data_IF_585373476684
#
_entry.id   IF_585373476684
#
_cell.length_a   1.000
_cell.length_b   1.000
_cell.length_c   1.000
_cell.angle_alpha   90.00
_cell.angle_beta   90.00
_cell.angle_gamma   90.00
#
_symmetry.space_group_name_H-M   'P 1'
#
loop_
_entity.id
_entity.type
_entity.pdbx_description
1 polymer ?
#
# COMPACT_ATOMS: atom_id res chain seq x y z
N UNK A 1 25.94 -50.12 -51.48
CA UNK A 1 25.49 -50.06 -50.32
C UNK A 1 26.11 -50.32 -49.37
N UNK A 2 26.51 -48.88 -48.95
CA UNK A 2 27.21 -48.27 -47.33
C UNK A 2 26.41 -47.33 -47.04
N UNK A 3 26.00 -46.36 -47.74
CA UNK A 3 25.48 -45.11 -46.77
C UNK A 3 24.02 -45.22 -46.31
N UNK A 4 23.34 -46.52 -46.61
CA UNK A 4 22.09 -46.60 -45.58
C UNK A 4 21.82 -46.83 -44.42
N UNK A 5 23.23 -47.36 -43.98
CA UNK A 5 23.46 -47.93 -42.54
C UNK A 5 23.80 -46.95 -42.12
N UNK A 6 24.77 -45.89 -42.09
CA UNK A 6 24.92 -44.99 -41.41
C UNK A 6 23.80 -44.04 -41.16
N UNK A 7 23.13 -43.31 -41.59
CA UNK A 7 22.26 -43.14 -41.31
C UNK A 7 21.10 -43.42 -40.02
N UNK A 8 21.19 -45.02 -40.19
CA UNK A 8 20.47 -45.46 -39.10
C UNK A 8 20.88 -45.56 -37.95
N UNK A 9 22.51 -46.10 -37.56
CA UNK A 9 23.00 -45.84 -36.67
C UNK A 9 22.85 -44.75 -36.00
N UNK A 10 23.21 -43.30 -36.59
CA UNK A 10 22.94 -41.87 -35.99
C UNK A 10 21.99 -41.40 -35.92
N UNK A 11 20.40 -41.99 -36.15
CA UNK A 11 18.85 -41.90 -35.91
C UNK A 11 18.86 -42.48 -34.44
N UNK A 12 19.25 -43.52 -33.87
CA UNK A 12 19.28 -44.52 -33.11
C UNK A 12 20.18 -43.93 -32.20
N UNK A 13 21.26 -43.52 -32.33
CA UNK A 13 22.24 -42.93 -31.14
C UNK A 13 21.67 -41.50 -31.02
N UNK A 14 20.91 -40.32 -31.40
CA UNK A 14 20.08 -39.37 -31.15
C UNK A 14 19.14 -39.66 -30.61
N UNK A 15 18.70 -40.82 -31.19
CA UNK A 15 16.77 -41.78 -30.09
C UNK A 15 17.60 -41.78 -28.90
N UNK A 16 18.63 -42.65 -28.91
CA UNK A 16 19.27 -42.85 -27.42
C UNK A 16 19.56 -41.95 -26.29
N UNK A 17 19.91 -40.41 -27.22
CA UNK A 17 20.63 -39.29 -26.29
C UNK A 17 19.28 -38.95 -25.63
N UNK A 18 18.40 -39.01 -26.62
CA UNK A 18 16.87 -38.14 -26.21
C UNK A 18 16.06 -38.59 -24.58
N UNK A 19 16.28 -39.92 -24.79
CA UNK A 19 15.75 -40.59 -23.28
C UNK A 19 16.32 -40.45 -22.44
N UNK A 20 17.81 -39.62 -22.33
CA UNK A 20 18.73 -39.48 -21.08
C UNK A 20 18.34 -37.82 -20.54
N UNK A 21 17.47 -37.27 -21.11
CA UNK A 21 17.75 -35.70 -21.19
C UNK A 21 16.16 -35.26 -19.60
N UNK A 22 15.58 -36.10 -19.64
CA UNK A 22 14.80 -35.35 -17.85
C UNK A 22 14.88 -36.90 -17.33
N UNK A 23 15.67 -36.71 -16.56
CA UNK A 23 15.54 -37.29 -14.69
C UNK A 23 14.58 -36.61 -14.80
N UNK A 24 13.14 -36.85 -14.41
CA UNK A 24 12.46 -35.64 -13.34
C UNK A 24 13.18 -36.23 -12.19
N UNK A 25 13.31 -34.99 -11.83
CA UNK A 25 13.90 -34.62 -10.46
C UNK A 25 12.60 -35.10 -9.32
N UNK A 26 12.49 -36.61 -9.08
CA UNK A 26 11.46 -37.70 -8.11
C UNK A 26 10.92 -36.34 -7.18
N UNK A 27 9.96 -36.29 -6.86
CA UNK A 27 9.36 -35.36 -6.01
C UNK A 27 9.83 -35.42 -4.27
N UNK A 28 10.66 -35.03 -3.92
CA UNK A 28 11.28 -35.25 -2.82
C UNK A 28 10.06 -34.75 -1.71
N UNK A 29 9.70 -35.29 -0.70
CA UNK A 29 8.27 -35.28 0.08
C UNK A 29 9.88 -34.03 1.50
N UNK A 30 9.52 -33.13 1.60
CA UNK A 30 10.26 -32.50 2.07
C UNK A 30 10.42 -33.28 3.72
N UNK A 31 11.52 -32.99 3.90
CA UNK A 31 11.79 -34.28 5.75
C UNK A 31 10.98 -33.30 6.70
N UNK A 32 10.50 -33.87 7.61
CA UNK A 32 10.27 -33.02 8.68
C UNK A 32 10.41 -32.35 9.25
N UNK A 33 10.40 -31.22 9.92
CA UNK A 33 11.38 -30.23 11.09
C UNK A 33 11.78 -31.00 12.05
N UNK A 34 13.48 -31.26 12.01
CA UNK A 34 13.58 -31.95 13.12
C UNK A 34 14.38 -30.95 14.53
N UNK A 35 13.39 -30.18 14.19
CA UNK A 35 14.39 -28.62 15.70
C UNK A 35 12.95 -27.64 15.44
N UNK A 36 13.03 -26.84 16.14
CA UNK A 36 12.76 -25.65 16.22
C UNK A 36 13.15 -24.44 15.11
N UNK A 37 11.81 -24.05 14.06
CA UNK A 37 12.75 -23.47 12.92
C UNK A 37 11.34 -22.33 13.12
N UNK A 38 11.74 -21.30 11.95
CA UNK A 38 10.84 -20.45 11.36
C UNK A 38 10.75 -20.33 10.30
N UNK A 39 9.79 -19.49 9.76
CA UNK A 39 9.82 -18.47 7.96
C UNK A 39 9.27 -17.59 8.06
N UNK A 40 8.86 -16.60 7.27
CA UNK A 40 8.20 -15.23 7.44
C UNK A 40 8.21 -14.74 5.79
N UNK A 41 7.05 -14.29 5.96
CA UNK A 41 6.70 -13.19 4.34
C UNK A 41 6.03 -12.52 4.49
N UNK A 42 6.73 -11.25 3.53
CA UNK A 42 6.03 -10.29 3.20
C UNK A 42 4.35 -10.16 2.94
N UNK A 43 3.28 -9.95 3.09
CA UNK A 43 2.28 -10.36 2.84
C UNK A 43 1.55 -8.75 1.93
N UNK A 44 2.00 -7.49 2.33
CA UNK A 44 1.70 -6.60 1.42
C UNK A 44 2.29 -6.39 0.69
N UNK A 45 1.25 -5.76 -0.56
CA UNK A 45 2.12 -5.63 -1.75
C UNK A 45 1.72 -4.31 -2.57
N UNK A 46 2.93 -3.31 -2.82
CA UNK A 46 2.74 -1.66 -2.97
C UNK A 46 3.88 -1.35 -2.10
N UNK A 47 3.83 0.22 -2.34
CA UNK A 47 4.70 1.01 -1.97
C UNK A 47 4.34 1.50 -0.73
N UNK A 48 5.49 0.75 0.63
CA UNK A 48 5.13 1.06 2.06
C UNK A 48 5.31 2.55 2.42
N UNK A 49 3.86 3.12 2.33
CA UNK A 49 3.64 3.95 3.16
C UNK A 49 2.63 4.75 4.26
N UNK A 50 3.63 5.63 5.10
CA UNK A 50 2.96 6.41 6.32
C UNK A 50 1.79 5.90 6.61
N UNK A 51 1.11 5.56 7.54
CA UNK A 51 -0.24 5.27 8.43
C UNK A 51 -0.62 4.02 7.55
N UNK A 52 -0.18 3.22 6.48
CA UNK A 52 -0.44 2.12 5.54
C UNK A 52 0.08 1.05 6.48
N UNK A 53 -0.40 -0.43 6.90
CA UNK A 53 0.46 -1.61 7.38
C UNK A 53 1.05 -2.02 6.54
N UNK A 54 2.39 -2.81 6.82
CA UNK A 54 3.36 -3.51 6.33
C UNK A 54 2.64 -4.92 7.04
N UNK A 55 2.05 -5.82 6.57
CA UNK A 55 1.54 -7.19 6.59
C UNK A 55 2.83 -8.11 6.34
N UNK A 56 2.99 -8.85 7.50
CA UNK A 56 3.75 -10.05 7.40
C UNK A 56 2.88 -11.28 8.21
N UNK A 57 3.38 -12.41 7.37
CA UNK A 57 3.13 -14.19 7.95
C UNK A 57 4.34 -14.53 8.77
N UNK A 58 4.34 -14.40 10.03
CA UNK A 58 5.35 -15.45 10.61
C UNK A 58 5.08 -17.14 10.47
N UNK A 59 5.36 -17.94 10.07
CA UNK A 59 5.10 -19.14 10.91
C UNK A 59 6.00 -19.68 11.75
N UNK A 60 6.28 -20.60 12.70
CA UNK A 60 6.79 -21.27 13.54
C UNK A 60 6.95 -23.12 13.82
N UNK A 61 7.82 -23.86 13.78
CA UNK A 61 7.16 -25.16 14.70
C UNK A 61 7.69 -25.98 14.87
N UNK A 62 7.64 -26.40 15.92
CA UNK A 62 9.02 -27.14 16.62
C UNK A 62 8.60 -28.65 16.64
N UNK A 63 8.96 -29.65 16.73
CA UNK A 63 8.25 -31.22 16.74
C UNK A 63 7.51 -31.44 18.07
N UNK A 64 6.60 -32.33 17.76
CA UNK A 64 5.58 -32.69 18.81
C UNK A 64 6.29 -33.23 20.17
N UNK A 65 7.45 -34.11 19.92
CA UNK A 65 8.45 -34.62 21.03
C UNK A 65 9.47 -33.87 21.73
N UNK A 66 9.48 -32.96 21.07
CA UNK A 66 10.67 -31.80 21.67
C UNK A 66 10.13 -30.87 22.50
N UNK A 67 8.72 -30.21 22.67
CA UNK A 67 8.27 -29.27 22.92
C UNK A 67 6.91 -28.44 22.53
N UNK A 68 6.76 -27.65 23.08
CA UNK A 68 5.47 -26.09 22.72
C UNK A 68 6.08 -25.38 22.38
N UNK A 69 5.77 -24.30 21.30
CA UNK A 69 6.09 -22.85 21.02
C UNK A 69 5.29 -21.93 22.63
N UNK A 70 5.85 -20.95 23.03
CA UNK A 70 5.56 -20.22 24.16
C UNK A 70 5.87 -18.82 24.06
N UNK A 71 6.64 -18.24 23.14
CA UNK A 71 6.53 -16.86 22.85
C UNK A 71 6.89 -16.78 21.32
N UNK A 72 6.53 -15.58 20.63
CA UNK A 72 6.77 -14.85 19.58
C UNK A 72 6.67 -13.71 19.61
N UNK A 73 7.86 -13.05 19.21
CA UNK A 73 8.26 -11.63 19.30
C UNK A 73 8.60 -11.16 17.95
N UNK A 74 8.74 -9.31 17.28
CA UNK A 74 8.59 -8.47 16.28
C UNK A 74 9.59 -7.94 16.62
N UNK A 75 11.00 -7.15 16.23
CA UNK A 75 11.58 -6.11 16.29
C UNK A 75 11.84 -5.58 15.15
N UNK A 76 11.39 -4.02 15.20
CA UNK A 76 11.55 -3.68 14.47
C UNK A 76 12.85 -2.25 13.95
N UNK A 77 13.58 -2.18 13.22
CA UNK A 77 14.70 -1.07 13.32
C UNK A 77 14.00 0.40 13.52
N UNK A 78 13.11 0.37 13.06
CA UNK A 78 12.42 2.24 13.35
C UNK A 78 10.57 1.92 14.35
N UNK A 79 10.39 2.18 15.45
CA UNK A 79 9.16 2.35 16.15
C UNK A 79 8.20 2.25 15.08
N UNK A 80 7.22 1.07 15.60
CA UNK A 80 5.86 1.17 15.05
C UNK A 80 5.21 2.42 15.24
N UNK A 81 4.29 3.13 14.53
CA UNK A 81 2.85 3.60 14.80
C UNK A 81 2.23 3.02 15.62
N UNK A 82 1.24 4.33 16.22
CA UNK A 82 -0.17 3.75 16.67
C UNK A 82 -0.66 2.49 16.41
N UNK A 83 -0.86 1.46 16.18
CA UNK A 83 -2.06 0.40 15.97
C UNK A 83 -1.16 -0.52 15.54
N UNK A 84 0.17 -0.49 15.70
CA UNK A 84 1.54 -1.99 15.59
C UNK A 84 1.11 -3.12 16.19
N UNK A 85 0.73 -4.09 15.86
CA UNK A 85 0.75 -5.25 16.72
C UNK A 85 1.18 -6.97 16.44
N UNK A 86 1.37 -7.44 17.13
CA UNK A 86 1.54 -9.55 16.41
C UNK A 86 -0.17 -9.62 17.54
N UNK A 87 -0.30 -10.39 16.00
CA UNK A 87 -1.55 -11.06 16.00
C UNK A 87 -1.33 -12.27 17.09
N UNK A 88 -2.30 -12.64 17.68
CA UNK A 88 -2.74 -13.49 19.07
C UNK A 88 -3.01 -14.93 18.47
N UNK A 89 -3.65 -14.47 17.74
CA UNK A 89 -4.71 -15.78 16.87
C UNK A 89 -3.45 -16.57 15.35
N UNK A 90 -3.50 -17.97 15.84
CA UNK A 90 -2.62 -18.32 14.58
C UNK A 90 -3.73 -18.70 13.49
N UNK A 91 -3.18 -18.55 12.25
CA UNK A 91 -4.34 -18.67 11.51
C UNK A 91 -3.87 -19.97 10.40
N UNK A 92 -4.41 -21.23 10.88
CA UNK A 92 -4.64 -22.26 9.70
C UNK A 92 -5.07 -22.15 8.37
N UNK A 93 -5.20 -23.32 7.74
CA UNK A 93 -5.70 -23.40 6.57
C UNK A 93 -6.40 -24.72 6.11
N UNK A 94 -7.82 -24.41 5.79
CA UNK A 94 -8.37 -25.59 5.70
C UNK A 94 -8.28 -26.30 3.90
N UNK A 95 -8.57 -27.55 3.85
CA UNK A 95 -8.62 -28.08 2.51
C UNK A 95 -9.12 -27.42 1.32
N UNK A 96 -10.14 -26.27 1.70
CA UNK A 96 -10.38 -25.40 0.77
C UNK A 96 -9.91 -23.70 0.37
N UNK A 97 -8.24 -23.92 1.26
CA UNK A 97 -7.54 -23.34 1.51
C UNK A 97 -7.78 -21.48 2.09
N UNK A 98 -8.85 -21.76 2.61
CA UNK A 98 -9.58 -20.71 3.45
C UNK A 98 -8.66 -20.80 5.10
N UNK A 99 -8.39 -18.91 5.09
CA UNK A 99 -7.70 -18.85 6.84
C UNK A 99 -8.87 -19.54 8.24
N UNK A 100 -8.68 -20.19 9.12
CA UNK A 100 -8.86 -20.88 10.25
C UNK A 100 -8.25 -19.54 11.30
N UNK A 101 -8.99 -18.81 11.81
CA UNK A 101 -8.18 -18.58 13.04
C UNK A 101 -8.20 -18.82 14.32
N UNK A 102 -7.44 -19.35 14.93
CA UNK A 102 -7.35 -20.06 16.01
C UNK A 102 -6.93 -19.17 17.37
N UNK A 103 -7.37 -18.53 18.40
CA UNK A 103 -6.84 -18.14 19.47
C UNK A 103 -5.76 -19.04 20.13
N UNK A 104 -4.45 -18.34 20.35
CA UNK A 104 -3.30 -19.48 20.85
C UNK A 104 -2.69 -18.70 22.01
N UNK A 105 -3.04 -17.34 22.37
CA UNK A 105 -2.33 -16.65 23.28
C UNK A 105 -3.39 -15.06 23.47
N UNK A 106 -2.10 -14.49 24.64
CA UNK A 106 -2.85 -13.34 24.51
C UNK A 106 -2.43 -11.59 23.70
N UNK A 107 -3.30 -11.05 23.71
CA UNK A 107 -2.96 -9.43 22.88
C UNK A 107 -1.44 -9.03 22.85
N UNK A 108 -1.05 -9.09 21.98
CA UNK A 108 0.49 -8.61 21.71
C UNK A 108 0.32 -7.26 22.93
N UNK A 109 1.56 -7.11 23.66
CA UNK A 109 2.72 -6.04 23.71
C UNK A 109 3.36 -5.74 23.13
N UNK A 110 3.17 -4.38 23.11
CA UNK A 110 4.33 -3.61 22.33
C UNK A 110 5.34 -2.62 23.58
N UNK A 111 6.72 -3.22 23.57
CA UNK A 111 7.76 -2.59 24.78
C UNK A 111 9.00 -1.66 23.90
N UNK A 112 9.76 -1.44 24.38
CA UNK A 112 11.29 -0.59 23.71
C UNK A 112 10.63 0.16 23.10
N UNK A 113 9.48 1.25 23.47
CA UNK A 113 9.60 2.12 23.32
C UNK A 113 8.76 2.79 21.99
N UNK A 114 8.15 1.24 21.82
CA UNK A 114 7.48 0.69 20.04
C UNK A 114 7.97 -0.03 19.51
N UNK A 115 9.43 -0.71 19.61
CA UNK A 115 10.11 -1.32 18.67
C UNK A 115 10.02 -2.57 18.92
N UNK A 116 9.72 -3.47 19.79
CA UNK A 116 8.81 -5.05 20.02
C UNK A 116 7.78 -5.10 20.39
N UNK A 117 7.55 -6.02 19.43
CA UNK A 117 5.58 -6.40 19.61
C UNK A 117 5.96 -8.04 20.44
N UNK A 118 5.31 -8.57 21.32
CA UNK A 118 5.47 -10.12 21.88
C UNK A 118 3.89 -10.40 22.35
N UNK A 119 3.64 -11.64 21.79
CA UNK A 119 2.91 -12.28 22.26
C UNK A 119 3.70 -13.63 23.00
N UNK A 120 2.42 -13.90 24.25
CA UNK A 120 3.09 -14.95 25.01
C UNK A 120 1.44 -15.75 24.47
N UNK A 121 1.89 -17.15 24.36
CA UNK A 121 1.26 -18.40 24.08
C UNK A 121 0.65 -19.39 25.36
N UNK A 122 -1.14 -19.08 25.37
CA UNK A 122 -1.72 -19.22 26.38
C UNK A 122 -2.12 -21.10 26.29
N UNK A 123 -2.21 -21.42 24.86
CA UNK A 123 -2.80 -22.64 24.57
C UNK A 123 -1.68 -23.12 23.80
N UNK A 124 -1.22 -24.81 24.03
CA UNK A 124 0.09 -25.51 23.94
C UNK A 124 -0.15 -26.15 22.42
N UNK A 125 0.69 -25.31 21.36
CA UNK A 125 0.99 -25.65 20.20
C UNK A 125 2.23 -25.67 19.98
N UNK A 126 2.40 -26.75 18.75
CA UNK A 126 3.47 -27.45 17.46
C UNK A 126 3.90 -26.54 16.59
N UNK A 127 3.01 -25.93 16.24
CA UNK A 127 2.78 -25.17 14.90
C UNK A 127 1.65 -23.85 14.80
N UNK A 128 2.08 -23.16 14.38
CA UNK A 128 1.77 -21.37 14.35
C UNK A 128 2.00 -20.49 13.42
N UNK A 129 0.93 -19.46 13.14
CA UNK A 129 1.47 -18.98 11.62
C UNK A 129 0.45 -17.48 12.22
N UNK A 130 1.68 -16.68 12.96
CA UNK A 130 1.22 -15.35 13.29
C UNK A 130 0.96 -14.13 12.03
N UNK A 131 0.01 -12.88 12.28
CA UNK A 131 -0.02 -11.96 11.46
C UNK A 131 0.69 -11.06 11.98
N UNK A 132 1.57 -10.30 11.48
CA UNK A 132 2.15 -9.38 12.06
C UNK A 132 2.10 -7.33 11.16
N UNK A 133 1.62 -6.41 11.95
CA UNK A 133 0.92 -5.88 11.42
C UNK A 133 1.75 -4.33 11.80
N UNK A 134 2.81 -3.76 11.31
CA UNK A 134 3.59 -2.64 11.11
C UNK A 134 3.08 -1.75 10.69
N UNK A 135 2.73 -0.52 11.33
CA UNK A 135 1.93 0.64 11.12
C UNK A 135 2.77 1.90 10.73
N UNK A 136 3.38 1.80 8.77
CA UNK A 136 4.48 2.79 9.14
C UNK A 136 4.59 4.20 9.83
N UNK A 137 5.50 4.35 11.02
CA UNK A 137 5.23 6.08 11.28
C UNK A 137 5.83 6.75 10.35
N UNK A 138 4.87 8.64 10.78
CA UNK A 138 5.71 9.22 9.77
C UNK A 138 7.21 9.37 10.08
N UNK A 139 7.65 9.51 10.96
CA UNK A 139 9.10 9.58 11.27
C UNK A 139 9.80 8.58 10.28
N UNK A 140 9.67 7.55 9.27
CA UNK A 140 9.98 6.38 9.25
C UNK A 140 10.10 6.42 7.01
N UNK A 141 9.44 7.88 7.01
CA UNK A 141 9.22 8.74 5.81
C UNK A 141 10.73 8.48 5.13
N UNK A 142 11.10 8.14 3.68
CA UNK A 142 11.97 7.87 2.63
C UNK A 142 13.33 7.25 3.18
N UNK A 143 13.06 6.45 4.75
CA UNK A 143 14.16 5.70 4.93
C UNK A 143 14.29 4.16 4.83
N UNK A 144 14.48 3.23 5.29
CA UNK A 144 14.51 1.97 5.27
C UNK A 144 14.27 1.09 6.89
N UNK A 145 13.33 0.30 6.82
CA UNK A 145 13.31 -0.70 7.89
C UNK A 145 12.87 -1.82 7.63
N UNK A 146 14.04 -2.52 9.02
CA UNK A 146 13.71 -3.84 8.75
C UNK A 146 13.54 -4.65 9.92
N UNK A 147 12.99 -5.78 9.95
CA UNK A 147 12.28 -6.79 11.13
C UNK A 147 13.54 -7.96 11.20
N UNK A 148 13.52 -8.28 12.90
CA UNK A 148 13.61 -9.29 13.30
C UNK A 148 12.59 -10.22 14.11
N UNK A 149 11.85 -11.12 13.01
CA UNK A 149 11.19 -11.92 14.50
C UNK A 149 11.85 -13.49 14.84
N UNK A 150 11.31 -13.50 16.29
CA UNK A 150 11.49 -14.31 16.69
C UNK A 150 11.01 -15.28 17.56
N UNK A 151 11.17 -16.47 17.88
CA UNK A 151 9.90 -17.70 18.95
C UNK A 151 11.39 -18.60 19.74
N UNK A 152 10.45 -18.75 20.90
CA UNK A 152 10.98 -19.27 22.29
C UNK A 152 9.87 -20.86 22.47
N UNK A 153 11.02 -21.81 22.70
CA UNK A 153 10.16 -23.12 22.61
C UNK A 153 10.17 -23.54 24.53
N UNK A 154 9.23 -24.34 24.49
CA UNK A 154 9.15 -24.79 25.80
C UNK A 154 10.83 -25.53 26.00
N UNK A 155 11.50 -26.07 25.22
CA UNK A 155 12.59 -27.20 25.91
C UNK A 155 13.83 -25.82 25.88
N UNK A 156 13.21 -24.42 25.68
CA UNK A 156 14.65 -23.07 26.19
C UNK A 156 14.84 -23.09 24.59
N UNK A 157 14.68 -23.69 23.67
CA UNK A 157 15.29 -22.92 22.11
C UNK A 157 14.90 -21.81 21.55
N UNK A 158 15.33 -20.81 20.78
CA UNK A 158 15.02 -20.13 20.09
C UNK A 158 15.35 -19.99 18.67
N UNK A 159 14.65 -19.71 17.86
CA UNK A 159 14.48 -19.56 15.94
C UNK A 159 14.81 -17.89 15.97
N UNK A 160 14.98 -17.42 14.95
CA UNK A 160 15.46 -16.24 14.19
C UNK A 160 14.97 -16.10 12.77
N UNK A 161 14.52 -15.19 12.27
CA UNK A 161 14.37 -14.48 10.64
C UNK A 161 13.76 -13.05 10.80
N UNK A 162 14.79 -12.93 9.62
CA UNK A 162 15.14 -11.57 9.59
C UNK A 162 14.76 -11.20 7.97
N UNK A 163 13.98 -9.94 8.37
CA UNK A 163 13.08 -9.64 6.50
C UNK A 163 13.46 -8.30 6.35
N UNK A 164 13.70 -7.57 5.31
CA UNK A 164 13.76 -6.38 4.88
C UNK A 164 15.64 -6.52 4.76
N UNK A 165 16.21 -5.49 4.83
CA UNK A 165 15.25 -3.99 4.54
C UNK A 165 14.46 -3.37 3.87
N UNK A 166 13.20 -2.94 4.00
CA UNK A 166 12.54 -2.40 2.84
C UNK A 166 12.18 -0.66 3.12
N UNK A 167 12.16 -0.32 1.77
CA UNK A 167 12.10 1.33 1.27
C UNK A 167 10.84 1.52 1.81
N UNK A 168 10.89 2.91 2.65
CA UNK A 168 9.83 3.46 2.86
C UNK A 168 9.32 4.67 2.17
N UNK A 169 8.09 4.75 1.64
CA UNK A 169 7.67 6.21 0.39
C UNK A 169 8.17 6.92 1.09
N UNK A 170 8.45 8.54 0.33
CA UNK A 170 7.97 9.37 1.18
C UNK A 170 6.62 9.55 0.94
N UNK A 171 6.32 9.18 0.91
CA UNK A 171 4.79 9.67 -0.03
C UNK A 171 3.81 9.99 1.41
N UNK A 172 2.66 10.85 1.67
CA UNK A 172 1.41 10.71 2.35
C UNK A 172 0.43 10.22 1.86
N UNK A 173 -0.40 9.91 2.61
CA UNK A 173 -2.05 9.49 1.66
C UNK A 173 -3.11 9.93 2.61
N UNK A 174 -4.46 10.21 1.84
CA UNK A 174 -5.12 10.22 2.78
C UNK A 174 -6.64 10.09 2.30
N UNK A 175 -7.44 9.37 2.94
CA UNK A 175 -8.75 8.63 1.89
C UNK A 175 -9.95 9.24 2.38
N UNK A 176 -10.91 8.83 1.66
CA UNK A 176 -12.77 9.75 1.85
C UNK A 176 -12.69 11.17 2.38
N UNK A 177 -12.11 11.54 1.44
CA UNK A 177 -12.44 13.26 1.90
C UNK A 177 -13.37 13.42 1.33
N UNK A 178 -14.38 14.73 1.92
CA UNK A 178 -15.81 14.90 1.16
C UNK A 178 -15.99 15.89 0.92
N UNK A 179 -15.84 16.62 -0.64
CA UNK A 179 -16.11 17.51 -0.74
C UNK A 179 -17.55 17.92 -1.39
N UNK A 180 -17.88 19.32 -1.66
CA UNK A 180 -19.28 19.67 -1.98
C UNK A 180 -19.37 20.96 -2.41
N UNK A 181 -19.90 21.17 -3.37
CA UNK A 181 -19.72 22.51 -4.29
C UNK A 181 -20.14 23.33 -3.14
N UNK A 182 -19.93 24.89 -3.02
CA UNK A 182 -20.52 25.93 -2.55
C UNK A 182 -19.91 25.65 -0.77
N UNK A 183 -19.59 24.55 0.11
CA UNK A 183 -19.44 24.04 1.49
C UNK A 183 -17.93 24.03 1.81
N UNK A 184 -17.76 22.64 1.09
CA UNK A 184 -16.17 22.00 1.63
C UNK A 184 -15.85 22.06 0.48
N UNK A 185 -15.71 22.94 -0.08
CA UNK A 185 -15.05 23.20 -1.34
C UNK A 185 -13.83 23.59 -1.80
N UNK A 186 -12.75 23.80 -0.44
CA UNK A 186 -11.42 24.20 -1.01
C UNK A 186 -10.36 23.14 -0.67
N UNK A 187 -9.61 22.95 -1.39
CA UNK A 187 -8.62 22.10 -0.92
C UNK A 187 -6.87 22.57 -0.81
N UNK A 188 -6.57 21.87 0.39
CA UNK A 188 -4.94 22.15 0.63
C UNK A 188 -4.44 21.15 -0.09
N UNK A 189 -3.12 21.30 -0.93
CA UNK A 189 -2.43 20.06 -1.16
C UNK A 189 -1.20 19.74 0.34
N UNK A 190 -0.76 20.61 1.28
CA UNK A 190 -0.09 21.32 1.78
C UNK A 190 -0.70 20.32 3.45
N UNK A 191 -1.86 20.68 3.42
CA UNK A 191 -2.96 20.15 4.69
C UNK A 191 -3.07 18.71 4.12
N UNK A 192 -3.05 18.15 2.69
CA UNK A 192 -4.22 16.87 2.64
C UNK A 192 -5.82 17.09 3.07
N UNK A 193 -6.26 18.01 2.94
CA UNK A 193 -7.27 18.34 4.00
C UNK A 193 -8.59 19.22 2.95
N UNK A 194 -9.68 19.30 3.55
CA UNK A 194 -10.88 20.16 2.96
C UNK A 194 -11.35 21.11 3.50
N UNK A 195 -11.65 22.61 3.19
CA UNK A 195 -11.91 23.45 3.81
C UNK A 195 -13.14 24.24 3.22
N UNK A 196 -13.71 25.01 4.38
CA UNK A 196 -14.97 25.87 3.74
C UNK A 196 -14.03 27.31 3.87
N UNK A 197 -15.45 28.36 3.13
CA UNK A 197 -14.77 29.62 2.59
C UNK A 197 -14.15 30.37 3.83
N UNK A 198 -14.81 30.07 4.99
CA UNK A 198 -14.17 30.96 6.10
C UNK A 198 -13.03 30.56 6.66
N UNK A 199 -12.56 29.28 6.73
CA UNK A 199 -11.30 28.41 7.03
C UNK A 199 -10.71 28.90 5.50
N UNK A 200 -11.04 28.66 4.28
CA UNK A 200 -9.85 29.27 3.37
C UNK A 200 -9.79 30.33 3.83
N UNK A 201 -10.04 31.30 4.05
CA UNK A 201 -10.01 32.77 4.41
C UNK A 201 -8.61 32.92 5.13
N UNK A 202 -8.80 31.87 6.21
CA UNK A 202 -7.80 32.37 6.78
C UNK A 202 -6.56 31.73 6.81
N UNK A 203 -6.31 31.20 5.50
CA UNK A 203 -4.95 29.90 5.38
C UNK A 203 -5.20 30.23 3.39
N UNK A 204 -5.10 31.20 3.14
CA UNK A 204 -4.85 32.14 1.81
C UNK A 204 -3.92 31.28 0.89
N UNK A 205 -2.49 31.02 1.38
CA UNK A 205 -1.56 31.02 0.86
C UNK A 205 -1.12 28.89 0.93
N UNK A 206 -2.23 28.55 1.68
CA UNK A 206 -2.26 27.02 1.23
C UNK A 206 -3.60 26.66 0.32
N UNK A 207 -4.70 26.87 -0.38
CA UNK A 207 -5.39 26.89 -1.09
C UNK A 207 -5.24 26.24 -3.01
N UNK A 208 -4.93 25.26 -2.70
CA UNK A 208 -4.31 24.73 -4.18
C UNK A 208 -5.61 24.75 -5.41
N UNK A 209 -6.95 24.32 -4.66
CA UNK A 209 -8.19 23.81 -5.47
C UNK A 209 -8.96 24.28 -5.04
N UNK A 210 -10.33 24.38 -5.49
CA UNK A 210 -11.47 24.71 -5.78
C UNK A 210 -12.36 23.48 -6.38
N UNK A 211 -13.57 22.54 -5.71
CA UNK A 211 -13.97 21.59 -6.37
C UNK A 211 -15.49 22.44 -6.22
N UNK A 212 -16.22 21.99 -7.78
CA UNK A 212 -17.42 22.39 -8.06
C UNK A 212 -18.04 21.67 -9.15
N UNK A 213 -19.44 22.00 -9.13
CA UNK A 213 -20.22 21.12 -9.44
C UNK A 213 -21.17 22.42 -10.44
N UNK A 214 -21.38 22.05 -12.20
CA UNK A 214 -21.80 22.99 -12.70
C UNK A 214 -22.82 21.98 -13.86
N UNK A 215 -24.55 21.97 -13.31
CA UNK A 215 -25.03 21.08 -14.06
C UNK A 215 -25.85 22.11 -15.54
N UNK A 216 -26.04 23.47 -15.11
CA UNK A 216 -26.48 24.52 -16.07
C UNK A 216 -26.07 26.08 -15.74
N UNK A 217 -26.21 26.64 -16.77
CA UNK A 217 -26.04 26.76 -18.44
C UNK A 217 -24.56 25.94 -18.66
N UNK A 218 -23.59 26.39 -17.91
CA UNK A 218 -22.02 26.40 -18.61
C UNK A 218 -21.76 24.46 -17.64
N UNK A 219 -22.47 23.45 -18.85
CA UNK A 219 -21.96 21.79 -18.05
C UNK A 219 -21.07 21.34 -18.33
N UNK A 220 -20.17 21.58 -17.06
CA UNK A 220 -19.25 20.56 -16.63
C UNK A 220 -19.23 19.31 -15.70
N UNK A 221 -20.19 19.90 -15.18
CA UNK A 221 -20.45 18.53 -13.70
C UNK A 221 -19.46 18.61 -12.73
N UNK A 222 -19.01 17.88 -12.58
CA UNK A 222 -17.71 18.14 -11.29
C UNK A 222 -16.26 18.64 -12.11
N UNK A 223 -15.55 19.68 -11.19
CA UNK A 223 -14.31 19.63 -11.62
C UNK A 223 -13.71 20.18 -10.17
N UNK A 224 -12.06 20.21 -10.58
CA UNK A 224 -11.50 20.61 -9.68
C UNK A 224 -10.72 21.49 -10.27
N UNK A 225 -10.54 22.95 -9.78
CA UNK A 225 -10.03 24.53 -10.29
C UNK A 225 -8.65 25.33 -9.41
N UNK A 226 -8.45 25.34 -10.06
CA UNK A 226 -7.12 26.57 -9.18
C UNK A 226 -7.74 27.97 -9.13
N UNK A 227 -7.55 28.20 -7.85
CA UNK A 227 -8.25 29.62 -7.46
C UNK A 227 -7.71 30.83 -9.19
N UNK A 228 -5.98 30.79 -9.22
CA UNK A 228 -6.00 31.66 -10.39
C UNK A 228 -6.10 30.64 -11.95
N UNK A 229 -7.01 29.98 -11.94
CA UNK A 229 -7.57 29.88 -13.08
C UNK A 229 -8.33 31.14 -13.76
N UNK A 230 -8.49 30.88 -15.47
CA UNK A 230 -9.64 31.99 -15.70
C UNK A 230 -10.95 31.91 -15.20
N UNK A 231 -11.68 33.34 -14.71
CA UNK A 231 -12.82 33.18 -14.60
C UNK A 231 -13.68 32.66 -14.98
N UNK A 232 -14.15 31.99 -16.42
CA UNK A 232 -14.47 31.39 -17.30
C UNK A 232 -14.59 29.57 -16.20
N UNK A 233 -13.75 29.48 -15.42
CA UNK A 233 -13.52 27.73 -14.98
C UNK A 233 -14.05 27.98 -13.63
N UNK A 234 -14.78 29.10 -13.48
CA UNK A 234 -14.99 29.26 -11.51
C UNK A 234 -16.16 29.64 -11.52
N UNK A 235 -17.20 29.89 -12.39
CA UNK A 235 -18.05 30.16 -12.53
C UNK A 235 -19.37 30.52 -11.63
N UNK A 236 -19.61 31.14 -11.01
CA UNK A 236 -20.38 31.60 -9.63
C UNK A 236 -19.77 31.10 -8.56
N UNK A 237 -18.54 31.27 -8.28
CA UNK A 237 -17.56 30.98 -7.01
C UNK A 237 -17.32 32.66 -6.99
N UNK A 238 -17.58 32.94 -5.63
CA UNK A 238 -16.95 33.76 -5.03
C UNK A 238 -15.66 33.33 -4.17
N UNK A 239 -14.99 33.83 -5.11
CA UNK A 239 -13.24 33.28 -3.86
C UNK A 239 -12.67 34.48 -3.27
N UNK A 240 -12.33 33.57 -1.62
CA UNK A 240 -11.80 34.51 -0.52
C UNK A 240 -10.56 35.52 -1.13
N UNK A 241 -10.62 36.62 -0.38
CA UNK A 241 -9.31 37.63 -0.74
C UNK A 241 -8.45 36.48 -0.83
N UNK A 242 -6.99 36.67 -1.27
CA UNK A 242 -6.24 36.41 -1.70
C UNK A 242 -5.20 34.88 -2.54
N UNK A 243 -6.76 34.50 -2.21
CA UNK A 243 -6.54 32.90 -3.14
C UNK A 243 -6.29 32.97 -4.82
N UNK A 244 -4.86 32.97 -4.64
CA UNK A 244 -4.28 33.38 -6.30
C UNK A 244 -3.63 32.01 -6.89
N UNK A 245 -3.71 30.89 -6.10
CA UNK A 245 -2.31 30.01 -6.51
C UNK A 245 -3.37 29.75 -8.02
N UNK A 246 -2.15 29.33 -8.98
CA UNK A 246 -2.09 28.61 -10.09
C UNK A 246 -1.64 27.04 -10.14
N UNK A 247 -1.92 26.15 -9.51
CA UNK A 247 -1.57 24.65 -9.50
C UNK A 247 -2.59 24.51 -10.80
N UNK A 248 -0.84 23.45 -11.59
CA UNK A 248 -1.23 22.65 -12.29
C UNK A 248 -1.70 21.36 -12.76
N UNK A 249 -2.95 21.38 -13.02
CA UNK A 249 -4.19 19.60 -13.24
C UNK A 249 -3.87 19.10 -14.32
N UNK A 250 -3.76 17.39 -14.23
CA UNK A 250 -3.47 16.99 -15.48
C UNK A 250 -4.32 15.73 -15.24
N UNK A 251 -5.54 15.77 -16.07
CA UNK A 251 -6.89 14.75 -15.81
C UNK A 251 -6.40 13.62 -16.62
N UNK A 252 -6.76 12.31 -15.72
CA UNK A 252 -6.33 10.88 -15.80
C UNK A 252 -7.55 10.18 -16.09
N UNK A 253 -7.65 8.95 -16.53
CA UNK A 253 -8.95 8.21 -16.46
C UNK A 253 -8.50 6.38 -16.58
N UNK A 254 -8.66 5.82 -15.52
CA UNK A 254 -8.15 4.21 -15.15
C UNK A 254 -7.46 4.21 -14.96
N UNK A 255 -6.74 5.13 -14.02
CA UNK A 255 -5.55 4.89 -13.38
C UNK A 255 -6.43 4.76 -11.59
N UNK A 256 -6.66 3.34 -11.64
CA UNK A 256 -7.28 3.20 -10.10
C UNK A 256 -6.35 2.71 -9.10
N UNK A 257 -5.35 3.51 -8.84
CA UNK A 257 -4.60 3.52 -7.36
C UNK A 257 -5.25 2.10 -6.23
N UNK A 258 -4.75 1.29 -6.12
CA UNK A 258 -5.41 0.21 -5.46
C UNK A 258 -5.73 0.58 -3.70
N UNK A 259 -4.41 1.57 -2.98
CA UNK A 259 -4.55 2.34 -2.04
C UNK A 259 -5.68 3.07 -1.98
N UNK A 260 -5.74 4.01 -2.94
CA UNK A 260 -6.62 5.17 -2.84
C UNK A 260 -8.34 4.84 -3.44
N UNK A 261 -8.43 3.83 -4.54
CA UNK A 261 -9.81 3.21 -4.86
C UNK A 261 -10.40 2.13 -3.93
N UNK A 262 -9.41 1.41 -2.99
CA UNK A 262 -10.06 0.16 -2.40
C UNK A 262 -10.51 -0.88 -3.50
N UNK A 263 -10.53 -0.54 -4.77
CA UNK A 263 -10.54 -1.89 -5.74
C UNK A 263 -9.95 -2.96 -6.12
N UNK A 264 -10.20 -3.96 -6.26
CA UNK A 264 -9.30 -5.33 -6.64
C UNK A 264 -8.28 -5.00 -7.60
N UNK A 265 -8.25 -4.11 -8.45
CA UNK A 265 -6.66 -3.88 -9.64
C UNK A 265 -5.16 -3.55 -8.73
N UNK A 266 -4.18 -4.23 -9.14
CA UNK A 266 -3.10 -3.89 -8.68
C UNK A 266 -2.19 -3.31 -9.24
N UNK A 267 -3.04 -1.90 -9.39
CA UNK A 267 -2.32 -0.55 -9.97
C UNK A 267 -1.97 0.11 -8.53
N UNK A 268 -0.67 0.71 -8.51
CA UNK A 268 -0.41 1.26 -7.10
C UNK A 268 0.75 2.59 -8.15
N UNK A 269 0.80 3.69 -7.53
CA UNK A 269 1.32 5.04 -8.02
C UNK A 269 2.25 4.99 -6.58
N UNK A 270 3.54 5.07 -6.94
CA UNK A 270 4.49 5.22 -6.44
C UNK A 270 5.60 6.87 -6.47
N UNK A 271 6.65 6.67 -5.76
CA UNK A 271 7.66 8.13 -5.39
C UNK A 271 7.78 8.47 -7.07
N UNK A 272 7.92 6.88 -7.57
CA UNK A 272 8.76 7.75 -9.06
C UNK A 272 7.70 8.11 -9.76
N UNK A 273 7.04 7.78 -9.81
CA UNK A 273 5.68 8.04 -10.48
C UNK A 273 5.35 9.89 -10.59
N UNK A 274 4.95 10.22 -8.91
CA UNK A 274 4.83 11.40 -8.73
C UNK A 274 6.19 12.43 -8.82
N UNK A 275 7.43 11.74 -8.93
CA UNK A 275 8.59 12.48 -9.53
C UNK A 275 8.49 12.65 -10.71
N UNK A 276 8.51 11.64 -11.64
CA UNK A 276 8.38 11.59 -13.18
C UNK A 276 7.31 12.41 -13.92
N UNK A 277 6.19 11.98 -13.28
CA UNK A 277 5.04 12.68 -14.15
C UNK A 277 5.43 14.08 -14.71
N UNK A 278 5.22 14.19 -16.50
CA UNK A 278 4.97 15.18 -16.94
C UNK A 278 4.03 16.17 -17.16
N UNK A 279 4.34 17.79 -16.22
CA UNK A 279 3.40 18.88 -15.65
C UNK A 279 3.80 19.68 -16.58
N UNK A 280 4.46 19.96 -17.58
CA UNK A 280 4.54 20.53 -18.60
C UNK A 280 3.91 21.00 -19.36
N UNK A 281 3.12 22.77 -19.39
CA UNK A 281 1.90 23.33 -20.02
C UNK A 281 0.83 22.85 -19.42
N UNK A 282 0.39 21.80 -18.28
CA UNK A 282 -0.92 21.71 -18.01
C UNK A 282 -1.46 22.45 -17.59
N UNK A 283 -3.10 22.85 -17.78
CA UNK A 283 -3.95 23.26 -16.88
C UNK A 283 -4.38 23.56 -15.67
N UNK A 284 -4.57 25.02 -15.53
CA UNK A 284 -5.09 25.01 -14.11
C UNK A 284 -6.57 25.07 -13.91
N UNK A 285 -7.07 23.67 -14.83
CA UNK A 285 -8.31 22.96 -14.55
C UNK A 285 -8.50 21.59 -14.81
N UNK A 286 -9.21 21.19 -14.10
CA UNK A 286 -9.68 19.43 -15.11
C UNK A 286 -11.41 19.72 -14.18
N UNK A 287 -11.99 19.26 -15.83
CA UNK A 287 -13.19 19.72 -15.36
C UNK A 287 -13.95 18.21 -16.31
N UNK A 288 -15.19 18.24 -16.11
CA UNK A 288 -15.92 16.80 -16.54
C UNK A 288 -15.83 15.47 -15.61
N UNK A 289 -15.10 15.95 -14.32
CA UNK A 289 -14.43 14.84 -12.84
C UNK A 289 -15.34 13.51 -13.26
N UNK A 290 -15.43 12.31 -13.07
CA UNK A 290 -16.63 11.44 -12.87
C UNK A 290 -15.77 9.83 -11.93
N UNK A 291 -16.76 9.40 -11.00
CA UNK A 291 -15.70 8.44 -10.62
C UNK A 291 -14.83 7.25 -11.10
N UNK A 292 -13.86 7.12 -10.28
CA UNK A 292 -12.79 6.43 -11.32
C UNK A 292 -11.85 7.62 -12.09
N UNK A 293 -12.03 8.69 -12.24
CA UNK A 293 -11.38 9.59 -12.63
C UNK A 293 -10.10 10.25 -11.44
N UNK A 294 -9.35 10.51 -11.97
CA UNK A 294 -7.88 11.15 -11.41
C UNK A 294 -7.30 12.10 -12.07
N UNK A 295 -6.20 12.57 -11.05
CA UNK A 295 -6.04 13.96 -11.53
C UNK A 295 -4.70 14.21 -11.00
N UNK A 296 -3.52 14.32 -11.64
CA UNK A 296 -2.11 14.81 -11.21
C UNK A 296 -1.80 15.86 -10.81
N UNK A 297 -1.08 16.51 -9.59
CA UNK A 297 -1.45 17.89 -9.57
C UNK A 297 -0.04 18.54 -9.16
N UNK A 298 0.63 19.53 -9.55
CA UNK A 298 1.35 20.21 -9.24
C UNK A 298 1.50 21.19 -8.54
N UNK A 299 1.84 21.81 -7.44
CA UNK A 299 1.57 22.98 -6.77
C UNK A 299 2.15 24.11 -7.05
N UNK A 300 1.83 25.52 -7.32
CA UNK A 300 2.02 26.89 -7.60
C UNK A 300 3.61 27.43 -7.35
N UNK A 301 3.84 26.36 -5.99
CA UNK A 301 5.28 27.07 -5.75
C UNK A 301 6.65 25.61 -5.84
N UNK A 302 5.91 23.92 -6.91
CA UNK A 302 6.55 23.31 -7.30
C UNK A 302 6.86 22.36 -5.76
N UNK A 303 6.58 22.50 -3.95
CA UNK A 303 6.71 22.15 -3.38
C UNK A 303 6.09 20.80 -3.14
N UNK A 304 4.87 20.52 -4.22
CA UNK A 304 4.56 18.91 -3.90
C UNK A 304 3.60 18.69 -5.49
N UNK A 305 3.90 17.53 -5.38
CA UNK A 305 2.99 16.80 -6.38
C UNK A 305 1.84 15.55 -5.68
N UNK A 306 1.07 15.38 -6.23
CA UNK A 306 -0.05 15.08 -6.01
C UNK A 306 -0.70 14.08 -6.80
N UNK A 307 -1.61 12.99 -6.78
CA UNK A 307 -2.63 12.42 -7.62
C UNK A 307 -3.93 12.51 -6.54
N UNK A 308 -4.65 12.90 -7.37
CA UNK A 308 -6.24 13.00 -6.42
C UNK A 308 -6.86 11.84 -6.90
N UNK A 309 -7.65 11.14 -6.51
CA UNK A 309 -8.68 9.66 -7.14
C UNK A 309 -9.87 10.13 -6.92
N UNK A 310 -10.77 10.58 -7.38
CA UNK A 310 -12.36 10.85 -7.67
C UNK A 310 -12.98 8.84 -7.17
N UNK A 311 -13.57 8.99 -5.91
CA UNK A 311 -13.90 7.60 -5.26
C UNK A 311 -15.44 7.74 -5.72
N UNK A 312 -16.38 8.62 -5.86
CA UNK A 312 -17.18 8.81 -6.04
C UNK A 312 -18.00 10.26 -6.57
N UNK A 313 -19.22 10.45 -7.25
CA UNK A 313 -19.77 11.44 -7.29
C UNK A 313 -20.77 11.60 -7.13
N UNK A 314 -22.01 12.57 -7.22
CA UNK A 314 -23.37 12.89 -7.30
C UNK A 314 -23.97 13.44 -7.88
N UNK A 315 -25.11 13.77 -8.29
CA UNK A 315 -26.04 14.71 -8.58
C UNK A 315 -26.31 16.03 -8.70
N UNK A 316 -26.15 15.78 -6.68
CA UNK A 316 -26.37 16.98 -5.88
C UNK A 316 -25.09 17.70 -5.67
N UNK A 317 -23.87 17.54 -6.51
CA UNK A 317 -22.74 17.83 -6.32
C UNK A 317 -22.10 17.75 -5.50
N UNK A 318 -21.70 16.97 -4.70
CA UNK A 318 -20.49 16.04 -3.67
C UNK A 318 -20.29 15.18 -4.40
N UNK A 319 -18.38 14.97 -3.89
CA UNK A 319 -17.80 14.04 -4.61
C UNK A 319 -17.39 13.39 -3.21
N UNK A 320 -16.78 12.11 -2.82
CA UNK A 320 -15.71 11.94 -2.47
C UNK A 320 -14.42 11.06 -2.88
N UNK A 321 -13.06 11.99 -2.51
CA UNK A 321 -12.00 11.73 -3.21
C UNK A 321 -10.98 11.54 -2.44
N UNK A 322 -9.58 10.97 -2.85
CA UNK A 322 -8.60 10.10 -2.24
C UNK A 322 -7.67 10.76 -2.96
N UNK A 323 -6.31 11.19 -1.86
CA UNK A 323 -5.53 11.61 -2.47
C UNK A 323 -3.83 11.10 -1.67
N UNK A 324 -2.86 10.92 -3.36
CA UNK A 324 -1.36 11.00 -2.33
C UNK A 324 -1.03 11.95 -2.72
N UNK A 325 0.01 12.60 -2.14
CA UNK A 325 0.88 13.48 -2.08
C UNK A 325 2.54 12.98 -1.71
N UNK A 326 3.67 14.14 -2.66
CA UNK A 326 4.55 13.51 -2.19
C UNK A 326 5.67 14.92 -2.43
N UNK A 327 6.37 15.16 -1.19
CA UNK A 327 6.84 16.32 -1.52
C UNK A 327 8.32 16.34 -2.18
N UNK A 328 8.28 17.29 -3.16
CA UNK A 328 9.50 17.19 -3.82
C UNK A 328 10.55 18.00 -3.79
#
# INVERSE_FOLDING_TARGET
>A
MLYRNFNFFFLVWVLLTSLTACQEEEYILPEPISQLTNDCLKRTIGPSIASLPIEFAYAMAIPKSQGKLVSAQVEASIPGGTGTYLEHRSYYTNSGGVDIPVTIGSPSTVVDAGKSSKVTFTVDTNAATLRYYYIVPDEAKGQTVSFTFSVNSSDGKTASYKMGPYNISKMSIKKNLTVSNGTNAFISIEDMAIYNATSAAAIPDKIDLVYLYRASPTSFTHGLVSPGADATFLPGVTLPSGLKKSTKLRKVFGLQDRNLANLQFGIYVDDIDLTSVDMTDMPNYAIGLRAEAGVWVETADKKYRAYIYINSVNATGSAVISMLRYTL
#
